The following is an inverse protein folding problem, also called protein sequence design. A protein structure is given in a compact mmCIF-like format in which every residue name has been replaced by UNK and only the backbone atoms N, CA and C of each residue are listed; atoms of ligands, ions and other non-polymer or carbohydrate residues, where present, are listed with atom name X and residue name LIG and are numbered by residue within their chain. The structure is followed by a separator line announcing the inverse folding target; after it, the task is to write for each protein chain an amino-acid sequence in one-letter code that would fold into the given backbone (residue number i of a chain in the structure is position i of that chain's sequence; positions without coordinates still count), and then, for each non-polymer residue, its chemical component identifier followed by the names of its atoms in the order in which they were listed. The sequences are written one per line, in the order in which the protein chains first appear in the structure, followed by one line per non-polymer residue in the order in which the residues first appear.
data_IF_203311125493
#
_entry.id   IF_203311125493
#
_cell.length_a   1.000
_cell.length_b   1.000
_cell.length_c   1.000
_cell.angle_alpha   90.00
_cell.angle_beta   90.00
_cell.angle_gamma   90.00
#
_symmetry.space_group_name_H-M   'P 1'
#
loop_
_entity.id
_entity.type
_entity.pdbx_description
1 polymer ?
#
# COMPACT_ATOMS: atom_id res chain seq x y z
N UNK A 1 -20.00 20.82 15.76
CA UNK A 1 -18.64 21.41 15.70
C UNK A 1 -17.73 19.77 15.52
N UNK A 2 -17.18 20.45 14.19
CA UNK A 2 -15.74 19.14 14.59
C UNK A 2 -14.33 20.05 14.24
N UNK A 3 -13.58 20.59 15.39
CA UNK A 3 -12.77 21.20 15.31
C UNK A 3 -11.91 19.94 15.67
N UNK A 4 -10.88 19.78 15.30
CA UNK A 4 -9.62 18.80 15.57
C UNK A 4 -7.88 19.49 15.83
N UNK A 5 -7.73 19.30 17.23
CA UNK A 5 -6.66 19.25 17.53
C UNK A 5 -5.52 18.17 16.85
N UNK A 6 -5.01 18.39 15.20
CA UNK A 6 -3.82 17.19 15.22
C UNK A 6 -2.38 17.01 15.93
N UNK A 7 -2.08 16.45 16.16
CA UNK A 7 -0.61 16.06 16.83
C UNK A 7 0.09 14.96 16.01
N UNK A 8 0.70 14.87 15.34
CA UNK A 8 1.61 13.16 14.93
C UNK A 8 3.13 13.36 15.44
N UNK A 9 3.78 12.89 16.36
CA UNK A 9 5.24 13.03 16.50
C UNK A 9 5.93 11.85 16.17
N UNK A 10 6.83 11.19 14.83
CA UNK A 10 7.55 10.19 14.75
C UNK A 10 9.02 10.26 14.91
N UNK A 11 9.39 9.02 15.82
CA UNK A 11 10.81 9.48 16.04
C UNK A 11 11.12 7.88 15.26
N UNK A 12 11.85 7.60 14.69
CA UNK A 12 12.83 6.86 13.90
C UNK A 12 14.20 6.68 13.95
N UNK A 13 14.34 5.56 13.85
CA UNK A 13 15.55 4.69 13.92
C UNK A 13 15.93 3.69 12.97
N UNK A 14 16.59 4.18 12.37
CA UNK A 14 17.25 4.02 11.13
C UNK A 14 18.66 3.24 11.16
N UNK A 15 18.57 2.23 10.47
CA UNK A 15 20.64 1.17 10.61
C UNK A 15 20.25 0.62 9.12
N UNK A 16 21.27 0.80 8.92
CA UNK A 16 21.68 0.39 7.83
C UNK A 16 23.40 -0.10 7.86
N UNK A 17 23.48 -1.27 6.87
CA UNK A 17 25.28 -1.27 6.62
C UNK A 17 26.17 -0.41 7.36
N UNK A 18 26.18 0.78 6.38
CA UNK A 18 26.64 2.10 6.76
C UNK A 18 27.04 2.65 8.09
N UNK A 19 25.92 2.41 8.85
CA UNK A 19 25.59 2.77 10.51
C UNK A 19 24.41 2.89 10.33
N UNK A 20 24.19 3.85 11.80
CA UNK A 20 22.76 4.15 12.96
C UNK A 20 22.47 5.11 12.78
N UNK A 21 21.47 6.17 12.47
CA UNK A 21 21.07 7.39 12.79
C UNK A 21 19.29 7.13 13.20
N UNK A 22 19.41 8.45 13.64
CA UNK A 22 17.81 8.71 14.07
C UNK A 22 17.34 9.81 14.06
N UNK A 23 15.77 9.99 13.27
CA UNK A 23 15.44 11.36 13.06
C UNK A 23 13.91 11.39 13.39
N UNK A 24 13.55 12.66 13.69
CA UNK A 24 12.32 12.62 14.73
C UNK A 24 11.71 13.90 13.61
N UNK A 25 10.32 13.43 13.50
CA UNK A 25 9.23 14.68 12.83
C UNK A 25 8.13 14.92 13.98
N UNK A 26 7.67 16.39 13.66
CA UNK A 26 6.08 16.63 14.28
C UNK A 26 5.78 17.35 13.14
N UNK A 27 4.18 17.31 13.30
CA UNK A 27 3.25 17.72 12.77
C UNK A 27 2.13 18.34 13.68
N UNK A 28 1.92 19.43 13.55
CA UNK A 28 1.04 20.01 14.49
C UNK A 28 0.19 20.72 13.61
N UNK A 29 -1.50 20.77 13.78
CA UNK A 29 -2.51 21.47 12.88
C UNK A 29 -4.16 21.42 14.33
N UNK A 30 -4.40 23.03 13.84
CA UNK A 30 -6.27 23.13 13.95
C UNK A 30 -6.77 23.07 13.11
N UNK A 31 -7.31 22.31 12.71
CA UNK A 31 -8.54 22.25 12.19
C UNK A 31 -10.05 22.01 11.48
N UNK A 32 -10.25 22.92 10.92
CA UNK A 32 -12.49 23.31 11.30
C UNK A 32 -13.14 22.56 10.23
N UNK A 33 -13.76 21.39 10.29
CA UNK A 33 -14.56 20.98 9.05
C UNK A 33 -15.75 22.01 8.87
N UNK A 34 -15.50 22.75 7.86
CA UNK A 34 -16.69 23.67 7.03
C UNK A 34 -17.75 22.56 6.08
N UNK A 35 -18.90 23.08 5.74
CA UNK A 35 -19.51 22.72 4.66
C UNK A 35 -18.81 22.91 3.19
N UNK A 36 -17.26 23.62 2.96
CA UNK A 36 -16.71 24.22 2.19
C UNK A 36 -15.10 22.80 1.97
N UNK A 37 -15.24 22.47 3.70
CA UNK A 37 -13.91 21.38 3.65
C UNK A 37 -13.05 21.55 4.91
N UNK A 38 -12.25 21.38 4.73
CA UNK A 38 -11.07 21.42 6.07
C UNK A 38 -10.72 22.66 5.94
N UNK A 39 -10.38 23.72 6.62
CA UNK A 39 -9.63 25.02 6.69
C UNK A 39 -8.50 24.38 8.16
N UNK A 40 -7.38 24.96 8.15
CA UNK A 40 -6.17 25.36 8.79
C UNK A 40 -6.32 26.29 9.56
N UNK A 41 -7.41 26.41 9.91
CA UNK A 41 -7.74 27.55 10.98
C UNK A 41 -8.78 27.30 12.01
N UNK A 42 -8.49 27.06 13.41
CA UNK A 42 -9.37 27.37 14.70
C UNK A 42 -10.71 28.41 14.34
N UNK A 43 -11.84 28.16 13.70
CA UNK A 43 -12.84 29.13 13.89
C UNK A 43 -13.80 28.20 14.63
N UNK A 44 -14.88 28.65 15.46
CA UNK A 44 -15.94 28.06 15.39
C UNK A 44 -17.09 28.21 14.68
N UNK A 45 -17.13 27.18 14.46
CA UNK A 45 -18.53 26.93 12.95
C UNK A 45 -19.19 25.81 13.74
N UNK A 46 -20.64 25.91 13.94
CA UNK A 46 -21.55 25.10 14.05
C UNK A 46 -22.02 24.23 12.96
N UNK A 47 -20.76 23.25 12.45
CA UNK A 47 -21.13 22.41 11.25
C UNK A 47 -20.61 21.13 12.24
N UNK A 48 -21.68 19.86 11.60
CA UNK A 48 -21.80 18.47 11.78
C UNK A 48 -21.96 17.89 10.35
N UNK A 49 -20.90 17.12 10.53
CA UNK A 49 -20.88 15.79 9.18
C UNK A 49 -21.93 15.23 8.90
N UNK A 50 -22.47 15.50 7.51
CA UNK A 50 -23.74 14.70 7.22
C UNK A 50 -23.57 12.90 7.21
N UNK A 51 -22.56 12.57 7.21
CA UNK A 51 -22.22 11.24 7.56
C UNK A 51 -21.90 10.77 8.46
N UNK A 52 -22.49 9.15 9.03
CA UNK A 52 -22.37 8.32 10.53
C UNK A 52 -21.04 8.01 10.76
N UNK A 53 -20.56 8.28 11.81
CA UNK A 53 -18.76 7.47 11.95
C UNK A 53 -19.41 7.54 13.36
N UNK A 54 -18.25 6.54 13.49
CA UNK A 54 -18.24 5.44 14.98
C UNK A 54 -16.62 6.87 15.18
N UNK A 55 -16.92 7.54 16.62
CA UNK A 55 -15.47 8.31 16.96
C UNK A 55 -14.11 6.93 17.62
N UNK A 56 -13.35 7.94 17.59
CA UNK A 56 -12.03 7.17 17.61
C UNK A 56 -11.89 6.54 19.23
N UNK A 57 -11.25 5.45 19.17
CA UNK A 57 -10.86 5.03 20.58
C UNK A 57 -9.32 4.97 20.98
N UNK A 58 -8.63 5.63 21.52
CA UNK A 58 -7.28 5.58 22.48
C UNK A 58 -6.83 3.99 21.82
N UNK A 59 -5.61 4.22 21.58
CA UNK A 59 -4.64 2.76 21.42
C UNK A 59 -2.97 3.12 21.81
N UNK A 60 -2.40 2.35 22.90
CA UNK A 60 -0.96 2.42 23.29
C UNK A 60 -0.66 1.62 23.20
N UNK A 61 0.29 0.77 22.73
CA UNK A 61 0.98 -0.42 22.39
C UNK A 61 2.27 -0.39 23.59
N UNK A 62 2.70 -1.33 24.65
CA UNK A 62 3.82 -1.08 25.03
C UNK A 62 4.71 -1.22 24.99
N UNK A 63 5.73 -0.47 25.58
CA UNK A 63 7.28 -0.05 24.86
C UNK A 63 7.98 -0.58 25.77
N UNK A 64 8.19 -2.24 26.12
CA UNK A 64 8.66 -2.78 26.40
C UNK A 64 9.38 -3.65 25.24
N UNK A 65 8.40 -3.78 24.46
CA UNK A 65 8.25 -4.61 23.36
C UNK A 65 9.59 -3.09 22.36
N UNK A 66 9.53 -2.15 22.16
CA UNK A 66 9.93 -1.67 21.27
C UNK A 66 11.23 -1.80 21.60
N UNK A 67 12.09 -1.93 22.98
CA UNK A 67 13.01 -1.53 23.18
C UNK A 67 13.82 -2.80 23.01
N UNK A 68 12.94 -4.19 23.05
CA UNK A 68 13.73 -5.51 22.82
C UNK A 68 14.05 -5.69 21.19
N UNK A 69 12.78 -5.36 20.44
CA UNK A 69 13.28 -5.21 18.94
C UNK A 69 14.37 -3.90 18.82
N UNK A 70 15.01 -2.91 18.93
CA UNK A 70 16.07 -1.73 18.69
C UNK A 70 17.39 -3.00 19.01
N UNK A 71 17.54 -3.86 20.13
CA UNK A 71 18.35 -4.89 20.61
C UNK A 71 18.56 -5.68 19.21
N UNK A 72 17.17 -6.69 18.56
CA UNK A 72 17.25 -7.55 18.04
C UNK A 72 17.81 -6.39 16.58
N UNK A 73 17.79 -5.86 15.98
CA UNK A 73 17.26 -5.58 14.76
C UNK A 73 19.00 -4.80 14.56
N UNK A 74 20.45 -4.74 15.39
CA UNK A 74 21.26 -4.57 14.82
C UNK A 74 22.25 -5.84 14.86
N UNK A 75 21.52 -7.05 15.13
CA UNK A 75 21.39 -7.90 14.60
C UNK A 75 21.48 -8.86 13.14
N UNK A 76 20.41 -8.13 13.23
CA UNK A 76 19.43 -8.37 11.84
C UNK A 76 19.73 -7.52 10.60
N UNK A 77 20.82 -6.75 10.76
CA UNK A 77 21.18 -5.73 9.44
C UNK A 77 22.06 -6.54 8.81
N UNK A 78 22.64 -7.57 8.89
CA UNK A 78 23.92 -8.48 8.03
C UNK A 78 22.85 -9.03 6.93
N UNK A 79 21.76 -9.00 7.16
CA UNK A 79 21.07 -10.49 6.52
C UNK A 79 19.66 -9.35 5.64
N UNK A 80 20.22 -7.70 5.41
CA UNK A 80 18.98 -6.94 4.64
C UNK A 80 19.76 -5.89 4.43
N UNK A 81 19.58 -4.71 3.86
CA UNK A 81 19.99 -3.09 3.12
C UNK A 81 19.57 -2.45 4.53
N UNK A 82 17.90 -2.74 4.95
CA UNK A 82 18.01 -1.01 5.98
C UNK A 82 17.16 -1.83 6.42
N UNK A 83 16.69 -1.23 7.71
CA UNK A 83 16.01 -1.72 8.82
C UNK A 83 15.67 -0.30 9.31
N UNK A 84 13.87 0.58 9.10
CA UNK A 84 13.79 1.46 10.08
C UNK A 84 12.63 1.30 11.32
N UNK A 85 12.80 1.55 12.30
CA UNK A 85 12.06 0.97 13.52
C UNK A 85 11.34 2.57 14.09
N UNK A 86 10.14 2.97 13.84
CA UNK A 86 9.50 4.08 13.94
C UNK A 86 8.11 3.81 15.79
N UNK A 87 8.66 4.87 16.65
CA UNK A 87 8.06 5.13 17.56
C UNK A 87 6.71 6.29 16.97
N UNK A 88 5.53 5.90 16.82
CA UNK A 88 4.39 6.75 16.45
C UNK A 88 3.32 7.03 17.67
N UNK A 89 3.19 8.65 17.67
CA UNK A 89 2.59 8.88 18.99
C UNK A 89 1.43 10.04 18.07
N UNK A 90 0.31 10.13 17.51
CA UNK A 90 -0.79 10.44 17.19
C UNK A 90 -1.91 10.95 18.00
N UNK A 91 -2.20 12.39 17.86
CA UNK A 91 -2.86 12.79 18.49
C UNK A 91 -4.45 13.75 18.54
N UNK A 92 -5.77 13.13 17.83
CA UNK A 92 -6.62 13.65 17.21
C UNK A 92 -7.82 13.89 18.06
N UNK A 93 -8.26 15.09 18.32
CA UNK A 93 -8.95 15.80 19.71
C UNK A 93 -8.66 15.04 20.67
N UNK A 94 -9.07 13.92 21.39
CA UNK A 94 -9.28 13.84 22.28
C UNK A 94 -8.37 11.98 22.38
N UNK A 95 -8.43 11.80 21.41
CA UNK A 95 -7.79 10.63 20.93
C UNK A 95 -6.55 10.14 21.07
N UNK A 96 -5.90 9.18 21.38
CA UNK A 96 -4.31 9.18 21.46
C UNK A 96 -4.14 8.19 20.57
N UNK A 97 -2.92 7.60 19.90
CA UNK A 97 -2.58 6.40 19.58
C UNK A 97 -0.87 6.29 19.81
N UNK A 98 -0.65 5.20 20.64
CA UNK A 98 0.84 5.25 20.43
C UNK A 98 1.48 3.75 20.16
N UNK A 99 1.89 3.73 18.49
CA UNK A 99 2.41 1.81 18.14
C UNK A 99 3.92 2.36 17.76
N UNK A 100 4.71 1.17 17.81
CA UNK A 100 5.75 0.94 16.71
C UNK A 100 5.59 -0.06 15.72
N UNK A 101 6.15 0.56 14.40
CA UNK A 101 6.51 0.02 13.34
C UNK A 101 7.57 -0.04 12.86
N UNK A 102 7.68 -1.40 11.97
CA UNK A 102 9.15 -1.58 11.46
C UNK A 102 8.68 -1.70 10.04
N UNK A 103 10.34 -1.20 9.38
CA UNK A 103 10.15 -1.27 7.63
C UNK A 103 11.39 -1.91 7.48
N UNK A 104 11.23 -3.17 6.57
CA UNK A 104 12.49 -3.82 6.57
C UNK A 104 13.08 -3.58 4.63
N UNK A 105 14.06 -3.22 4.29
CA UNK A 105 14.36 -3.32 2.50
C UNK A 105 15.37 -4.15 2.51
N UNK A 106 15.52 -4.73 1.74
CA UNK A 106 16.50 -5.31 0.41
C UNK A 106 16.26 -5.86 -0.74
N UNK A 107 17.36 -4.99 -1.54
CA UNK A 107 16.96 -5.10 -2.92
C UNK A 107 16.15 -3.92 -3.42
N UNK A 108 15.03 -4.38 -3.85
CA UNK A 108 14.53 -3.43 -4.83
C UNK A 108 12.73 -3.87 -3.33
N UNK A 109 12.92 -5.00 -2.56
CA UNK A 109 11.25 -4.87 -1.67
C UNK A 109 11.30 -4.44 -0.41
N UNK A 110 10.33 -3.94 0.10
CA UNK A 110 10.24 -3.23 0.88
C UNK A 110 8.72 -4.18 1.72
N UNK A 111 8.95 -4.28 3.08
CA UNK A 111 8.29 -4.94 3.70
C UNK A 111 7.88 -4.44 5.23
N UNK A 112 6.53 -4.02 5.52
CA UNK A 112 6.65 -3.12 6.82
C UNK A 112 5.95 -3.76 7.95
N UNK A 113 5.66 -3.77 9.03
CA UNK A 113 4.19 -4.10 9.85
C UNK A 113 4.37 -3.56 11.33
N UNK A 114 4.24 -3.99 12.45
CA UNK A 114 4.22 -4.34 14.10
C UNK A 114 5.81 -4.51 14.16
N UNK A 115 5.98 -3.73 15.25
CA UNK A 115 8.12 -4.12 15.43
C UNK A 115 8.03 -5.48 15.46
N UNK A 116 7.37 -6.08 16.34
CA UNK A 116 7.35 -7.68 16.73
C UNK A 116 7.73 -8.60 15.65
N UNK A 117 7.43 -8.33 14.85
CA UNK A 117 7.30 -8.72 13.28
C UNK A 117 8.92 -9.08 12.71
N UNK A 118 9.01 -8.60 13.52
CA UNK A 118 11.02 -7.82 12.90
C UNK A 118 11.84 -9.13 12.29
N UNK A 119 11.96 -10.43 12.75
CA UNK A 119 12.01 -11.84 12.31
C UNK A 119 11.76 -12.40 11.86
N UNK A 120 10.43 -12.21 11.05
CA UNK A 120 9.46 -12.62 10.29
C UNK A 120 9.70 -12.32 8.85
N UNK A 121 9.83 -10.75 9.05
CA UNK A 121 9.87 -10.07 7.56
C UNK A 121 11.23 -9.47 7.08
N UNK A 122 12.42 -10.11 8.27
CA UNK A 122 13.46 -10.27 7.35
C UNK A 122 14.03 -11.59 7.06
N UNK A 123 13.00 -12.48 7.22
CA UNK A 123 13.07 -13.87 6.86
C UNK A 123 12.73 -14.08 5.43
N UNK A 124 11.64 -13.06 5.77
CA UNK A 124 10.69 -13.55 4.24
C UNK A 124 11.34 -12.81 3.36
N UNK A 125 12.18 -11.32 3.19
CA UNK A 125 12.91 -11.10 2.56
C UNK A 125 14.18 -11.77 1.96
N UNK A 126 14.91 -12.35 2.55
CA UNK A 126 15.63 -13.23 2.53
C UNK A 126 15.23 -13.99 1.81
N UNK A 127 13.88 -15.15 1.63
CA UNK A 127 13.64 -16.05 0.88
C UNK A 127 12.67 -15.31 -0.52
N UNK A 128 12.62 -14.22 -0.60
CA UNK A 128 11.60 -13.73 -1.73
C UNK A 128 12.74 -13.29 -2.83
N UNK A 129 14.12 -13.07 -3.00
CA UNK A 129 14.69 -12.36 -3.47
C UNK A 129 15.05 -13.57 -4.37
N UNK A 130 15.09 -13.28 -5.60
CA UNK A 130 15.19 -14.46 -7.02
C UNK A 130 16.74 -13.48 -7.47
N UNK A 131 17.40 -14.68 -7.37
CA UNK A 131 18.73 -14.23 -8.52
C UNK A 131 18.23 -14.43 -9.87
N UNK A 132 17.98 -13.64 -10.60
CA UNK A 132 17.55 -13.64 -11.97
C UNK A 132 18.97 -13.17 -12.02
N UNK A 133 19.40 -14.12 -13.48
CA UNK A 133 21.19 -14.12 -14.24
C UNK A 133 21.27 -12.70 -14.89
N UNK A 134 22.52 -12.36 -14.85
CA UNK A 134 23.11 -11.05 -15.50
C UNK A 134 22.77 -10.88 -16.77
N UNK A 135 22.74 -12.14 -17.39
CA UNK A 135 22.33 -11.89 -19.05
C UNK A 135 21.19 -10.93 -19.73
N UNK A 136 21.08 -9.75 -19.00
CA UNK A 136 20.16 -9.02 -20.31
C UNK A 136 19.96 -9.17 -21.44
N UNK A 137 18.90 -9.60 -22.20
CA UNK A 137 18.51 -9.26 -23.92
C UNK A 137 17.92 -8.08 -23.98
N UNK A 138 17.94 -7.49 -24.95
CA UNK A 138 16.58 -6.29 -25.59
C UNK A 138 15.50 -7.40 -25.81
N UNK A 139 13.99 -6.69 -25.25
CA UNK A 139 13.39 -7.39 -25.58
C UNK A 139 12.91 -6.49 -27.44
N UNK A 140 12.72 -7.53 -28.29
CA UNK A 140 12.38 -7.14 -29.34
C UNK A 140 11.39 -6.92 -30.18
N UNK A 141 10.07 -7.34 -29.20
CA UNK A 141 8.52 -7.01 -29.80
C UNK A 141 8.09 -6.12 -28.94
N UNK A 142 7.21 -4.76 -29.24
CA UNK A 142 6.27 -4.37 -28.39
C UNK A 142 4.62 -4.86 -28.70
N UNK A 143 3.85 -3.98 -27.63
CA UNK A 143 2.85 -4.57 -27.68
C UNK A 143 2.56 -5.63 -26.27
N UNK A 144 0.69 -5.84 -26.94
CA UNK A 144 0.40 -6.72 -25.50
C UNK A 144 0.86 -8.17 -25.55
N UNK A 145 1.13 -8.07 -24.66
CA UNK A 145 1.67 -9.88 -24.14
C UNK A 145 1.16 -10.23 -22.78
N UNK A 146 1.15 -11.48 -22.95
CA UNK A 146 0.91 -12.13 -21.54
C UNK A 146 2.19 -12.22 -20.27
N UNK A 147 1.83 -11.89 -19.33
CA UNK A 147 2.68 -11.67 -18.10
C UNK A 147 1.78 -12.07 -17.25
N UNK A 148 3.23 -12.48 -16.03
CA UNK A 148 3.36 -12.94 -14.81
C UNK A 148 3.46 -11.32 -14.27
N UNK A 149 3.10 -11.11 -13.23
CA UNK A 149 3.18 -9.71 -12.69
C UNK A 149 2.89 -10.16 -10.93
N UNK A 150 4.19 -9.87 -10.19
CA UNK A 150 4.77 -10.18 -8.82
C UNK A 150 3.72 -9.79 -8.09
N UNK A 151 3.44 -9.72 -7.03
CA UNK A 151 2.88 -9.51 -5.65
C UNK A 151 3.05 -7.38 -5.80
N UNK A 152 4.26 -7.70 -5.26
CA UNK A 152 4.44 -5.73 -5.72
C UNK A 152 4.31 -5.31 -6.71
N UNK A 153 4.33 -5.74 -7.90
CA UNK A 153 3.77 -5.22 -9.27
C UNK A 153 2.57 -4.93 -9.36
N UNK A 154 2.01 -6.07 -9.23
CA UNK A 154 0.16 -6.08 -9.01
C UNK A 154 -0.10 -5.43 -8.28
N UNK A 155 0.02 -5.31 -7.24
CA UNK A 155 -0.08 -4.28 -5.97
C UNK A 155 -0.27 -2.70 -6.09
N UNK A 156 0.77 -3.00 -6.60
CA UNK A 156 1.20 -0.96 -7.20
C UNK A 156 -0.23 -0.69 -8.36
N UNK A 157 -0.35 -1.44 -9.14
CA UNK A 157 -1.13 -0.97 -10.28
C UNK A 157 -2.50 -0.89 -9.20
N UNK A 158 -3.28 -1.81 -9.07
CA UNK A 158 -4.26 -1.83 -7.68
C UNK A 158 -4.15 -0.53 -6.84
N UNK A 159 -3.05 -0.58 -6.24
CA UNK A 159 -2.93 0.79 -5.34
C UNK A 159 -3.32 1.84 -6.34
N UNK A 160 -2.50 2.50 -7.10
CA UNK A 160 -3.09 3.88 -8.29
C UNK A 160 -4.33 3.91 -8.87
N UNK A 161 -4.96 2.69 -8.89
CA UNK A 161 -6.47 2.27 -9.29
C UNK A 161 -7.23 2.51 -8.58
N UNK A 162 -7.31 1.79 -7.18
CA UNK A 162 -7.78 2.36 -6.15
C UNK A 162 -7.95 3.83 -5.88
N UNK A 163 -6.77 4.48 -5.77
CA UNK A 163 -6.99 5.54 -5.62
C UNK A 163 -7.34 6.37 -6.24
N UNK A 164 -7.27 5.77 -8.05
CA UNK A 164 -8.08 7.02 -9.00
C UNK A 164 -9.01 6.88 -9.19
N UNK A 165 -9.91 5.11 -9.21
CA UNK A 165 -11.36 5.31 -9.62
C UNK A 165 -12.19 5.45 -8.54
N UNK A 166 -11.73 4.85 -7.19
CA UNK A 166 -12.44 4.95 -6.18
C UNK A 166 -12.07 6.15 -4.92
N UNK A 167 -11.45 7.32 -4.97
CA UNK A 167 -11.29 8.17 -4.55
C UNK A 167 -12.71 9.69 -4.04
N UNK A 168 -13.32 9.52 -3.04
CA UNK A 168 -14.53 9.38 -2.32
C UNK A 168 -15.34 11.33 -2.95
N UNK A 169 -14.03 12.00 -3.44
CA UNK A 169 -14.78 13.35 -3.35
C UNK A 169 -15.04 13.42 -4.87
N UNK A 170 -14.20 12.13 -5.48
CA UNK A 170 -14.45 12.52 -7.07
C UNK A 170 -14.40 10.83 -7.74
N UNK A 171 -15.38 9.83 -7.39
CA UNK A 171 -15.45 8.51 -7.87
C UNK A 171 -15.76 8.49 -9.36
N UNK A 172 -14.82 7.35 -9.91
CA UNK A 172 -14.95 7.45 -11.44
C UNK A 172 -15.46 6.31 -11.95
N UNK A 173 -15.68 5.41 -10.97
CA UNK A 173 -16.73 4.28 -10.75
C UNK A 173 -17.68 4.07 -10.00
N UNK A 174 -19.04 3.87 -11.24
CA UNK A 174 -20.38 3.92 -9.40
C UNK A 174 -20.79 2.80 -8.63
N UNK A 175 -21.18 2.77 -7.39
CA UNK A 175 -21.48 1.62 -6.40
C UNK A 175 -22.36 0.64 -6.84
N UNK A 176 -21.89 -0.33 -7.18
CA UNK A 176 -23.01 -1.33 -7.39
C UNK A 176 -22.22 -1.95 -9.13
N UNK A 177 -21.37 -1.17 -9.44
CA UNK A 177 -20.83 -1.32 -11.00
C UNK A 177 -19.94 -2.49 -11.20
N UNK A 178 -20.25 -3.21 -12.20
CA UNK A 178 -19.36 -4.16 -12.30
C UNK A 178 -18.20 -4.01 -12.91
N UNK A 179 -17.06 -4.26 -12.63
CA UNK A 179 -15.89 -3.45 -12.93
C UNK A 179 -14.80 -5.11 -12.85
N UNK A 180 -13.38 -4.98 -13.24
CA UNK A 180 -12.44 -6.33 -12.93
C UNK A 180 -12.82 -7.18 -11.72
N UNK A 181 -12.91 -8.69 -11.95
CA UNK A 181 -13.21 -9.51 -11.52
C UNK A 181 -11.92 -9.68 -10.27
N UNK A 182 -12.02 -8.67 -9.19
CA UNK A 182 -11.17 -8.92 -7.89
C UNK A 182 -12.11 -8.63 -7.08
N UNK A 183 -11.55 -9.01 -5.89
CA UNK A 183 -12.00 -8.79 -4.67
C UNK A 183 -10.70 -7.69 -3.86
N UNK A 184 -11.22 -6.83 -3.04
CA UNK A 184 -10.06 -5.78 -2.59
C UNK A 184 -10.63 -4.89 -1.47
N UNK A 185 -9.62 -5.38 -0.41
CA UNK A 185 -10.22 -4.59 0.63
C UNK A 185 -9.62 -3.53 1.00
N UNK A 186 -9.78 -2.52 2.16
CA UNK A 186 -8.60 -1.66 2.60
C UNK A 186 -8.96 -1.69 4.31
N UNK A 187 -7.43 -2.05 4.35
CA UNK A 187 -7.49 -2.75 6.21
C UNK A 187 -6.78 -2.13 6.90
N UNK A 188 -6.82 -0.90 7.53
CA UNK A 188 -6.32 -0.25 8.41
C UNK A 188 -5.89 -0.94 9.68
N UNK A 189 -6.30 -2.05 9.69
CA UNK A 189 -6.31 -2.89 11.27
C UNK A 189 -4.71 -3.83 10.84
N UNK A 190 -4.41 -4.32 9.23
CA UNK A 190 -3.54 -5.25 8.87
C UNK A 190 -2.52 -4.73 10.11
N UNK A 191 -1.86 -5.57 10.54
CA UNK A 191 -0.89 -5.49 11.96
C UNK A 191 0.75 -5.80 10.71
N UNK A 192 0.58 -6.65 9.92
CA UNK A 192 1.83 -6.80 9.05
C UNK A 192 1.94 -6.10 7.89
N UNK A 193 1.27 -4.56 7.92
CA UNK A 193 1.08 -3.33 7.63
C UNK A 193 2.05 -2.50 8.00
N UNK A 194 2.83 -1.46 7.15
CA UNK A 194 3.09 -0.12 7.79
C UNK A 194 2.84 1.06 8.07
N UNK A 195 1.42 0.30 7.44
CA UNK A 195 0.33 1.56 7.52
C UNK A 195 -0.86 1.21 8.68
N UNK A 196 -0.81 0.57 9.63
CA UNK A 196 -1.20 -0.12 10.87
C UNK A 196 -2.20 0.92 11.63
N UNK A 197 -3.14 1.35 11.62
CA UNK A 197 -3.96 2.01 12.66
C UNK A 197 -5.06 2.19 12.73
N UNK A 198 -5.62 2.60 14.28
CA UNK A 198 -7.17 1.92 15.14
C UNK A 198 -8.05 3.56 14.73
N UNK A 199 -7.48 4.78 14.42
CA UNK A 199 -8.47 5.69 13.86
C UNK A 199 -7.48 6.52 12.42
N UNK A 200 -8.27 7.16 11.79
CA UNK A 200 -7.67 8.17 10.63
C UNK A 200 -7.64 9.87 11.07
N UNK A 201 -7.14 10.66 10.19
CA UNK A 201 -6.43 11.79 10.64
C UNK A 201 -7.74 13.04 10.84
N UNK A 202 -9.03 12.18 10.87
CA UNK A 202 -9.84 12.55 11.20
C UNK A 202 -10.45 12.67 12.47
N UNK A 203 -10.01 11.51 13.35
CA UNK A 203 -10.43 11.06 14.37
C UNK A 203 -11.75 9.72 14.45
N UNK A 204 -11.79 9.40 13.14
CA UNK A 204 -13.06 8.48 12.46
C UNK A 204 -12.30 6.97 13.13
N UNK A 205 -12.82 6.06 13.61
CA UNK A 205 -12.45 4.51 14.13
C UNK A 205 -12.12 3.96 12.51
N UNK A 206 -11.14 3.49 12.13
CA UNK A 206 -10.94 2.73 11.16
C UNK A 206 -11.23 1.05 11.41
N UNK A 207 -11.68 0.71 10.39
CA UNK A 207 -12.24 -0.54 9.63
C UNK A 207 -12.03 -1.46 8.11
N UNK A 208 -11.81 -2.56 8.35
CA UNK A 208 -11.61 -3.27 7.17
C UNK A 208 -12.94 -2.79 6.64
N UNK A 209 -12.83 -2.55 5.01
CA UNK A 209 -13.88 -1.70 3.88
C UNK A 209 -13.32 -2.55 2.94
N UNK A 210 -14.85 -3.35 2.15
CA UNK A 210 -14.55 -4.25 1.09
C UNK A 210 -14.95 -2.86 0.44
N UNK A 211 -13.71 -2.56 -0.45
CA UNK A 211 -13.83 -1.86 -2.01
C UNK A 211 -14.76 -2.20 -3.16
N UNK A 212 -14.18 -2.84 -3.57
CA UNK A 212 -14.69 -4.00 -4.45
C UNK A 212 -14.92 -5.68 -3.89
N UNK A 213 -16.58 -6.00 -4.15
CA UNK A 213 -16.44 -7.47 -4.12
C UNK A 213 -16.56 -8.32 -4.83
N UNK A 214 -16.18 -9.55 -5.68
CA UNK A 214 -16.12 -10.36 -6.71
C UNK A 214 -16.66 -9.08 -7.50
N UNK A 215 -15.95 -8.29 -8.00
CA UNK A 215 -15.83 -7.21 -9.26
C UNK A 215 -16.69 -6.70 -9.46
N UNK A 216 -17.25 -6.43 -8.59
CA UNK A 216 -18.64 -4.90 -8.10
C UNK A 216 -18.23 -4.14 -6.94
N UNK A 217 -18.51 -2.78 -7.37
CA UNK A 217 -18.30 -2.05 -6.60
C UNK A 217 -18.60 -1.92 -5.31
N UNK A 218 -18.33 -1.98 -3.97
CA UNK A 218 -19.08 -1.80 -2.52
C UNK A 218 -18.98 -0.46 -2.16
N UNK A 219 -17.77 0.44 -2.29
CA UNK A 219 -17.64 1.47 -1.43
C UNK A 219 -16.27 2.48 -1.82
N UNK A 220 -16.81 3.30 -1.73
CA UNK A 220 -15.23 4.18 -1.60
C UNK A 220 -14.10 4.78 -0.70
N UNK A 221 -13.12 5.16 -1.03
CA UNK A 221 -12.12 5.85 0.15
C UNK A 221 -12.79 6.92 0.56
N UNK A 222 -13.39 7.04 1.78
CA UNK A 222 -14.03 7.84 2.31
C UNK A 222 -13.70 9.35 3.32
N UNK A 223 -14.06 10.12 3.60
CA UNK A 223 -13.51 10.96 4.88
C UNK A 223 -14.97 12.00 5.07
N UNK A 224 -15.10 12.28 6.48
CA UNK A 224 -15.72 13.03 6.64
C UNK A 224 -16.76 14.44 5.62
N UNK A 225 -15.59 14.66 4.95
CA UNK A 225 -15.52 16.30 4.12
C UNK A 225 -15.55 15.08 2.70
N UNK A 226 -15.37 13.59 2.22
CA UNK A 226 -15.82 13.52 0.83
C UNK A 226 -17.33 13.42 0.38
N UNK A 227 -17.75 13.47 -0.64
CA UNK A 227 -19.02 13.81 -1.25
C UNK A 227 -19.55 11.84 -1.38
N UNK A 228 -18.79 11.14 -1.37
CA UNK A 228 -19.10 9.58 -0.93
C UNK A 228 -18.47 8.86 -0.34
N UNK A 229 -18.67 7.74 -0.04
CA UNK A 229 -18.24 6.01 0.41
C UNK A 229 -18.54 6.65 1.83
N UNK A 230 -17.96 5.35 2.88
CA UNK A 230 -17.96 5.72 4.44
C UNK A 230 -16.58 6.51 4.89
N UNK A 231 -16.83 7.29 6.01
CA UNK A 231 -15.79 7.73 6.67
C UNK A 231 -14.55 6.80 7.38
N UNK A 232 -13.66 6.85 7.67
CA UNK A 232 -12.43 6.08 7.82
C UNK A 232 -11.36 5.86 7.01
N UNK A 233 -10.81 6.67 6.35
CA UNK A 233 -10.15 7.00 5.46
C UNK A 233 -9.21 8.21 5.03
N UNK A 234 -9.24 9.14 6.28
CA UNK A 234 -8.89 10.65 6.07
C UNK A 234 -7.35 10.51 6.20
N UNK A 235 -6.66 11.07 5.34
CA UNK A 235 -5.20 10.97 6.01
C UNK A 235 -4.48 12.32 4.94
N UNK A 236 -3.43 13.11 5.80
CA UNK A 236 -2.83 13.92 6.05
C UNK A 236 -3.46 15.07 6.57
N UNK A 237 -3.10 16.26 6.01
CA UNK A 237 -3.41 18.10 6.98
C UNK A 237 -3.18 19.02 5.28
N UNK A 238 -4.25 18.93 4.97
CA UNK A 238 -5.12 18.64 5.05
C UNK A 238 -6.02 17.32 5.02
N UNK A 239 -6.91 16.53 5.63
CA UNK A 239 -7.90 15.33 5.09
C UNK A 239 -8.07 14.66 4.15
N UNK A 240 -7.48 14.02 3.18
CA UNK A 240 -7.94 14.11 1.77
C UNK A 240 -8.00 12.25 1.92
N UNK A 241 -9.18 11.77 1.33
CA UNK A 241 -9.15 10.21 0.73
C UNK A 241 -8.22 9.25 0.57
N UNK A 242 -7.75 8.24 1.21
CA UNK A 242 -6.54 7.78 0.60
C UNK A 242 -6.47 5.84 1.57
N UNK A 243 -6.05 5.37 0.86
CA UNK A 243 -6.20 3.76 1.47
C UNK A 243 -4.88 3.84 2.59
N UNK A 244 -4.73 2.71 3.39
CA UNK A 244 -4.11 2.80 4.06
C UNK A 244 -3.59 1.31 3.84
N UNK A 245 -3.72 -0.23 4.09
CA UNK A 245 -3.35 -1.34 3.62
C UNK A 245 -4.60 -2.00 2.23
N UNK A 246 -4.42 -2.08 1.61
CA UNK A 246 -4.90 -2.93 0.47
C UNK A 246 -4.52 -4.34 0.23
N UNK A 247 -5.46 -4.96 0.06
CA UNK A 247 -5.75 -6.45 0.17
C UNK A 247 -6.52 -7.09 -0.75
N UNK A 248 -5.75 -7.74 -1.55
CA UNK A 248 -6.33 -8.00 -2.74
C UNK A 248 -6.68 -9.89 -2.53
N UNK A 249 -7.76 -10.48 -2.92
CA UNK A 249 -8.01 -11.81 -2.34
C UNK A 249 -6.90 -12.54 -3.62
N UNK A 250 -7.09 -13.77 -3.22
CA UNK A 250 -5.73 -14.84 -4.11
C UNK A 250 -6.51 -15.08 -4.81
N UNK A 251 -6.64 -15.99 -5.53
CA UNK A 251 -7.15 -16.92 -6.66
C UNK A 251 -6.63 -18.35 -6.30
N UNK A 252 -6.99 -19.39 -7.28
CA UNK A 252 -6.91 -21.05 -6.92
C UNK A 252 -5.51 -21.43 -7.43
N UNK A 253 -4.89 -20.48 -8.47
CA UNK A 253 -4.22 -21.25 -8.83
C UNK A 253 -2.55 -20.84 -8.19
N UNK A 254 -1.61 -21.70 -8.08
CA UNK A 254 -0.11 -21.81 -7.84
C UNK A 254 0.96 -20.75 -8.90
N UNK A 255 2.05 -20.13 -8.44
CA UNK A 255 2.87 -19.79 -8.88
C UNK A 255 3.66 -20.39 -10.16
N UNK A 256 3.65 -22.07 -9.95
CA UNK A 256 4.57 -22.98 -10.71
C UNK A 256 3.30 -23.45 -11.93
N UNK A 257 2.18 -23.46 -11.45
CA UNK A 257 1.16 -23.92 -12.54
C UNK A 257 0.87 -22.89 -13.40
N UNK A 258 0.62 -21.53 -13.30
CA UNK A 258 0.93 -20.18 -13.84
C UNK A 258 2.06 -20.04 -14.98
N UNK A 259 3.21 -21.34 -14.76
CA UNK A 259 4.42 -21.28 -15.60
C UNK A 259 4.27 -22.20 -16.53
N UNK A 260 4.10 -23.26 -15.51
CA UNK A 260 3.84 -24.79 -16.59
C UNK A 260 3.17 -24.73 -17.47
N UNK A 261 1.87 -23.97 -17.28
CA UNK A 261 0.84 -24.03 -18.78
C UNK A 261 0.91 -22.76 -19.65
N UNK A 262 1.85 -21.86 -18.84
CA UNK A 262 1.98 -20.96 -19.88
C UNK A 262 3.44 -20.53 -20.75
N UNK A 263 4.04 -21.83 -21.21
CA UNK A 263 5.37 -21.67 -21.71
C UNK A 263 6.29 -20.66 -22.12
N UNK A 264 7.33 -19.49 -21.33
CA UNK A 264 7.57 -18.85 -22.09
C UNK A 264 7.17 -17.23 -21.29
N UNK A 265 5.97 -17.86 -20.73
CA UNK A 265 5.55 -16.06 -20.13
C UNK A 265 6.54 -15.38 -19.45
N UNK A 266 6.49 -13.93 -19.50
CA UNK A 266 7.34 -13.32 -18.89
C UNK A 266 6.73 -13.02 -17.59
N UNK A 267 8.21 -13.27 -16.77
CA UNK A 267 7.46 -12.55 -15.30
C UNK A 267 8.26 -11.14 -14.94
N UNK A 268 7.38 -10.68 -14.51
CA UNK A 268 8.15 -8.83 -13.85
C UNK A 268 8.27 -8.86 -12.37
N UNK A 269 9.13 -8.27 -11.86
CA UNK A 269 9.64 -7.77 -10.39
C UNK A 269 9.09 -6.48 -10.23
N UNK A 270 9.55 -6.26 -9.45
CA UNK A 270 10.35 -4.37 -8.60
C UNK A 270 9.51 -3.73 -9.33
N UNK A 271 8.71 -2.52 -9.03
CA UNK A 271 8.52 -1.16 -9.43
C UNK A 271 9.98 -0.46 -9.29
N UNK A 272 10.37 0.27 -9.70
CA UNK A 272 11.18 1.66 -10.03
C UNK A 272 10.46 2.84 -9.66
N UNK A 273 9.58 2.92 -10.69
CA UNK A 273 8.86 4.16 -11.05
C UNK A 273 6.95 3.90 -11.64
N UNK A 274 6.60 4.70 -11.11
CA UNK A 274 5.23 4.41 -11.36
C UNK A 274 4.50 6.06 -12.24
N UNK A 275 3.78 5.90 -13.07
CA UNK A 275 3.08 7.05 -13.48
C UNK A 275 1.63 6.81 -14.08
N UNK A 276 0.83 7.46 -13.53
CA UNK A 276 -0.40 7.52 -14.29
C UNK A 276 -0.59 8.66 -15.52
N UNK A 277 -1.05 7.90 -16.85
CA UNK A 277 -1.29 8.74 -18.10
C UNK A 277 -2.51 8.42 -18.42
N UNK A 278 -3.03 9.20 -18.23
CA UNK A 278 -4.78 9.26 -18.72
C UNK A 278 -5.41 8.15 -17.70
N UNK A 279 -5.30 7.43 -18.70
CA UNK A 279 -6.86 5.91 -17.87
C UNK A 279 -5.67 4.81 -18.16
N UNK A 280 -4.36 4.74 -18.14
CA UNK A 280 -3.67 3.89 -18.01
C UNK A 280 -2.42 3.76 -16.72
N UNK A 281 -1.87 3.10 -15.81
CA UNK A 281 -0.71 2.86 -15.55
C UNK A 281 0.13 2.44 -16.08
N UNK A 282 1.13 3.11 -15.94
CA UNK A 282 2.80 2.97 -16.13
C UNK A 282 4.08 2.61 -15.35
N UNK A 283 4.36 1.48 -15.64
CA UNK A 283 5.62 1.25 -14.41
C UNK A 283 6.92 0.66 -15.08
N UNK A 284 7.73 1.08 -14.62
CA UNK A 284 9.29 1.27 -15.02
C UNK A 284 9.38 -0.11 -14.01
N UNK A 285 9.45 -1.48 -14.27
CA UNK A 285 10.22 -2.66 -13.31
C UNK A 285 11.52 -3.04 -13.58
N UNK A 286 11.73 -2.91 -11.94
CA UNK A 286 13.23 -3.09 -12.10
C UNK A 286 13.81 -4.96 -12.32
N UNK A 287 13.14 -5.97 -12.49
CA UNK A 287 13.49 -7.14 -13.26
C UNK A 287 12.64 -7.90 -14.06
N UNK A 288 12.91 -8.16 -15.04
CA UNK A 288 11.63 -9.12 -16.29
C UNK A 288 12.54 -10.07 -16.63
N UNK A 289 12.32 -10.80 -16.34
CA UNK A 289 12.82 -12.43 -17.09
C UNK A 289 11.73 -13.37 -17.72
N UNK A 290 12.57 -13.75 -18.63
CA UNK A 290 11.52 -14.97 -19.59
C UNK A 290 12.72 -16.24 -19.51
N UNK A 291 12.41 -17.30 -18.83
CA UNK A 291 13.17 -18.85 -18.94
C UNK A 291 14.20 -18.88 -17.99
N UNK A 292 14.22 -17.81 -17.19
CA UNK A 292 15.40 -18.16 -16.35
C UNK A 292 16.30 -16.68 -16.73
N UNK A 293 16.46 -15.98 -18.03
CA UNK A 293 17.06 -15.21 -18.71
C UNK A 293 16.56 -13.49 -18.54
N UNK A 294 17.18 -13.30 -18.52
CA UNK A 294 17.03 -11.48 -17.67
C UNK A 294 16.62 -10.48 -19.41
N UNK A 295 15.18 -9.64 -18.55
CA UNK A 295 15.00 -8.76 -20.28
C UNK A 295 15.22 -7.46 -20.04
N UNK A 296 15.59 -6.61 -21.29
CA UNK A 296 15.49 -4.99 -20.80
C UNK A 296 14.35 -4.40 -21.46
N UNK A 297 12.78 -4.40 -21.31
CA UNK A 297 11.91 -3.42 -21.27
C UNK A 297 11.87 -1.72 -20.67
N UNK A 298 11.63 -1.00 -21.03
CA UNK A 298 11.59 0.57 -20.53
C UNK A 298 10.43 0.78 -19.70
N UNK A 299 9.34 0.01 -19.93
CA UNK A 299 8.01 0.27 -19.36
C UNK A 299 6.64 -0.39 -19.61
N UNK A 300 6.17 -1.40 -18.67
CA UNK A 300 4.67 -1.71 -18.92
C UNK A 300 3.42 -0.76 -18.57
N UNK A 301 2.70 -0.95 -19.13
CA UNK A 301 1.52 -0.01 -19.83
C UNK A 301 0.27 -1.03 -19.44
N UNK A 302 -0.71 -0.54 -18.44
CA UNK A 302 -2.00 -1.32 -17.81
C UNK A 302 -2.92 -0.66 -18.04
N UNK A 303 -3.87 -0.48 -19.11
CA UNK A 303 -5.15 0.99 -18.95
C UNK A 303 -6.05 -0.04 -18.10
N UNK A 304 -6.92 0.71 -17.35
CA UNK A 304 -8.06 0.82 -16.34
C UNK A 304 -8.52 -1.29 -16.49
N UNK A 305 -9.05 -0.45 -18.06
CA UNK A 305 -10.49 -1.74 -19.09
C UNK A 305 -9.14 -3.32 -19.12
N UNK A 306 -8.12 -3.07 -19.34
CA UNK A 306 -7.06 -4.05 -19.17
C UNK A 306 -7.12 -5.11 -18.02
N UNK A 307 -7.63 -4.62 -17.17
CA UNK A 307 -7.74 -5.28 -15.51
C UNK A 307 -9.12 -6.00 -15.51
N UNK A 308 -10.00 -5.98 -17.12
CA UNK A 308 -10.96 -7.37 -16.91
C UNK A 308 -10.69 -8.09 -17.31
N UNK A 309 -9.22 -8.23 -18.40
CA UNK A 309 -8.55 -9.27 -19.24
C UNK A 309 -7.80 -10.32 -18.12
N UNK A 310 -8.26 -10.07 -16.44
CA UNK A 310 -7.14 -10.97 -15.80
C UNK A 310 -7.23 -12.50 -15.61
N UNK A 311 -6.48 -13.04 -16.28
CA UNK A 311 -6.36 -14.50 -16.12
C UNK A 311 -6.80 -15.82 -15.26
N UNK A 312 -5.83 -15.61 -14.56
CA UNK A 312 -5.81 -15.76 -12.90
C UNK A 312 -4.96 -15.34 -12.06
N UNK A 313 -5.12 -15.69 -10.77
CA UNK A 313 -4.65 -15.27 -9.13
C UNK A 313 -4.30 -16.29 -8.69
N UNK A 314 -3.28 -15.78 -8.07
CA UNK A 314 -2.27 -17.01 -6.91
C UNK A 314 -3.38 -17.07 -5.78
N UNK A 315 -3.30 -17.91 -5.20
CA UNK A 315 -3.78 -18.73 -3.99
C UNK A 315 -2.68 -18.12 -3.00
N UNK A 316 -1.54 -17.67 -3.24
CA UNK A 316 -0.84 -16.90 -2.14
C UNK A 316 -0.63 -15.52 -2.01
N UNK A 317 -0.76 -14.58 -1.54
CA UNK A 317 -0.73 -13.87 -0.93
C UNK A 317 0.77 -13.17 -0.46
N UNK A 318 1.29 -11.87 -0.49
CA UNK A 318 2.20 -11.74 -0.30
C UNK A 318 2.32 -10.14 0.17
N UNK A 319 2.66 -9.88 1.47
CA UNK A 319 2.90 -8.78 2.10
C UNK A 319 4.39 -7.40 0.76
N UNK A 320 3.64 -6.05 0.94
CA UNK A 320 5.00 -5.13 0.44
C UNK A 320 4.17 -3.97 1.26
N UNK A 321 5.64 -3.22 1.18
CA UNK A 321 5.35 -1.53 1.87
C UNK A 321 5.45 -0.64 0.40
N UNK A 322 4.50 -0.32 -0.25
CA UNK A 322 4.13 1.17 -1.01
C UNK A 322 5.15 1.91 -0.81
N UNK A 323 5.25 1.92 0.05
CA UNK A 323 5.88 3.31 0.96
C UNK A 323 5.94 3.56 2.24
N UNK A 324 6.17 4.11 3.24
CA UNK A 324 6.14 4.27 4.64
C UNK A 324 5.03 4.36 5.69
N UNK A 325 3.69 4.61 4.82
CA UNK A 325 2.39 5.29 4.90
C UNK A 325 1.23 4.14 4.06
N UNK A 326 1.56 3.24 3.49
CA UNK A 326 0.57 2.67 2.38
C UNK A 326 1.64 0.95 2.39
N UNK A 327 0.34 0.05 2.63
CA UNK A 327 0.61 -1.44 2.86
C UNK A 327 0.09 -1.94 1.88
N UNK A 328 0.42 -3.37 0.95
CA UNK A 328 -0.26 -3.50 0.10
C UNK A 328 0.01 -4.82 0.58
N UNK A 329 -1.04 -6.09 0.48
CA UNK A 329 -0.89 -7.57 0.68
C UNK A 329 -1.49 -8.34 -0.51
N UNK A 330 -0.96 -8.59 -1.44
CA UNK A 330 -1.64 -8.68 -2.94
C UNK A 330 -0.78 -10.63 -3.50
N UNK A 331 -1.38 -11.05 -4.58
CA UNK A 331 -1.08 -12.55 -5.18
C UNK A 331 0.10 -12.25 -6.27
N UNK A 332 0.38 -13.49 -7.17
CA UNK A 332 0.96 -13.08 -8.45
C UNK A 332 -0.50 -12.74 -9.35
N UNK A 333 -0.46 -12.31 -10.35
CA UNK A 333 -1.28 -12.39 -11.43
C UNK A 333 -0.53 -12.69 -13.10
N UNK A 334 -1.38 -13.37 -13.59
CA UNK A 334 -1.57 -13.60 -14.75
C UNK A 334 -2.16 -13.15 -15.79
N UNK A 335 -1.89 -11.79 -16.37
CA UNK A 335 -2.77 -10.95 -17.67
C UNK A 335 -1.99 -10.46 -18.67
N UNK A 336 -2.39 -9.92 -19.52
CA UNK A 336 -1.60 -9.00 -20.60
C UNK A 336 -1.92 -8.10 -20.16
N UNK A 337 -0.45 -7.43 -21.14
CA UNK A 337 0.05 -5.85 -20.61
C UNK A 337 0.64 -5.57 -21.92
N UNK A 338 0.69 -4.19 -21.74
CA UNK A 338 1.04 -3.76 -22.81
C UNK A 338 2.47 -3.36 -22.57
N UNK A 339 3.79 -3.64 -23.73
CA UNK A 339 5.28 -3.48 -23.34
C UNK A 339 5.42 -2.18 -24.10
N UNK A 340 6.07 -1.33 -23.64
CA UNK A 340 6.82 0.13 -23.80
C UNK A 340 8.00 -0.32 -24.73
N UNK A 341 8.57 -0.37 -25.67
CA UNK A 341 9.73 -0.66 -25.95
C UNK A 341 10.47 1.00 -26.56
N UNK A 342 11.48 1.21 -25.65
CA UNK A 342 12.53 2.59 -26.20
C UNK A 342 11.89 3.75 -26.08
#
# INVERSE_FOLDING_TARGET
MVQIFFNSKEDSLIITRSGKYSQSSQIKAEMTLTPEGWILENKEISFQPGKNFTPCISYEEKEDVYQEVINKAEKLIPYVDKIVIKRIERRVGECKEIKFITLVEKDYLKVGGKVQYIDSLVSYLQNEIRSVKRILRDYQTGGRVRVILSPEVFGTIIAYTVKTLLNGNYPKLKLYEKVFPLTIFDNPLNDISPAFTVFDDEGVLTKKKELIGDGVVQDYLGTLYSRFGNPGNARGIPPEPDFFTLEIKGGDWSLEEMRDENKGVITIYGVESVQIIENSIRITPKIVEKDGVGLRIREIAVPFQDLLSIEALSKNVKPYALDEQHGIVSPYVLMPVRIILF
#
